data_IF_303520500615
#
_entry.id   IF_303520500615
#
_cell.length_a   1.000
_cell.length_b   1.000
_cell.length_c   1.000
_cell.angle_alpha   90.00
_cell.angle_beta   90.00
_cell.angle_gamma   90.00
#
_symmetry.space_group_name_H-M   'P 1'
#
loop_
_entity.id
_entity.type
_entity.pdbx_description
1 polymer ?
#
# COMPACT_ATOMS: atom_id res chain seq x y z
N UNK A 1 12.88 8.54 -17.30
CA UNK A 1 11.74 8.25 -16.07
C UNK A 1 11.76 6.53 -15.78
N UNK A 2 11.87 6.30 -14.13
CA UNK A 2 12.09 4.95 -14.09
C UNK A 2 10.32 4.47 -14.17
N UNK A 3 9.65 3.34 -14.63
CA UNK A 3 8.89 2.97 -14.96
C UNK A 3 7.89 2.31 -13.70
N UNK A 4 7.24 2.76 -13.27
CA UNK A 4 6.27 2.67 -12.03
C UNK A 4 5.84 1.35 -12.05
N UNK A 5 5.52 0.13 -11.35
CA UNK A 5 5.13 -1.15 -11.27
C UNK A 5 3.86 -0.66 -10.58
N UNK A 6 2.81 -1.25 -10.83
CA UNK A 6 1.16 -1.31 -10.42
C UNK A 6 1.22 -1.95 -8.75
N UNK A 7 1.00 -1.52 -8.04
CA UNK A 7 0.82 -2.28 -6.69
C UNK A 7 -0.26 -3.39 -6.25
N UNK A 8 -1.41 -3.42 -7.45
CA UNK A 8 -2.83 -4.49 -7.19
C UNK A 8 -2.12 -5.42 -8.28
N UNK A 9 -1.33 -4.97 -9.31
CA UNK A 9 -1.00 -6.47 -10.76
C UNK A 9 0.57 -6.27 -10.92
N UNK A 10 1.11 -7.61 -11.85
CA UNK A 10 2.14 -7.58 -11.69
C UNK A 10 2.13 -7.04 -13.22
N UNK A 11 2.57 -5.54 -13.69
CA UNK A 11 2.04 -5.06 -14.89
C UNK A 11 2.53 -3.34 -14.38
N UNK A 12 2.92 -2.91 -15.52
CA UNK A 12 3.39 -1.71 -15.45
C UNK A 12 2.48 -0.27 -15.42
N UNK A 13 2.47 0.07 -14.18
CA UNK A 13 1.49 1.66 -14.04
C UNK A 13 0.86 2.18 -15.08
N UNK A 14 -0.40 2.49 -15.07
CA UNK A 14 -1.51 2.92 -16.45
C UNK A 14 -1.85 4.38 -16.15
N UNK A 15 -1.40 4.40 -14.50
CA UNK A 15 -2.22 5.83 -14.11
C UNK A 15 -4.12 5.33 -13.71
N UNK A 16 -4.39 4.65 -13.74
CA UNK A 16 -6.01 3.86 -13.14
C UNK A 16 -6.59 4.57 -12.43
N UNK A 17 -5.69 4.81 -11.20
CA UNK A 17 -5.92 5.08 -9.72
C UNK A 17 -7.29 4.35 -8.75
N UNK A 18 -6.97 3.23 -9.07
CA UNK A 18 -7.68 2.03 -8.55
C UNK A 18 -7.02 1.57 -7.01
N UNK A 19 -6.17 1.99 -6.98
CA UNK A 19 -5.04 1.45 -5.60
C UNK A 19 -5.15 2.46 -5.02
N UNK A 20 -5.98 3.96 -5.36
CA UNK A 20 -6.71 5.01 -4.23
C UNK A 20 -7.85 4.56 -4.08
N UNK A 21 -8.80 3.82 -4.19
CA UNK A 21 -10.07 3.53 -3.34
C UNK A 21 -10.15 2.63 -2.15
N UNK A 22 -10.98 2.55 -1.53
CA UNK A 22 -10.92 1.82 -0.15
C UNK A 22 -11.06 0.06 -0.72
N UNK A 23 -10.83 -0.92 -0.24
CA UNK A 23 -10.93 -2.16 -0.96
C UNK A 23 -12.54 -2.70 -0.32
N UNK A 24 -13.02 -1.82 1.10
CA UNK A 24 -13.93 -2.63 1.29
C UNK A 24 -15.19 -1.74 1.12
N UNK A 25 -15.13 -0.32 0.97
CA UNK A 25 -16.08 0.70 -0.05
C UNK A 25 -15.44 1.30 -1.26
N UNK A 26 -15.95 0.93 -1.70
CA UNK A 26 -15.35 1.82 -3.26
C UNK A 26 -16.22 3.33 -3.44
N UNK A 27 -16.79 3.96 -2.24
CA UNK A 27 -17.13 5.07 -2.22
C UNK A 27 -16.34 6.09 -1.74
N UNK A 28 -14.82 5.62 -1.12
CA UNK A 28 -14.25 6.28 -0.38
C UNK A 28 -12.67 6.14 -0.79
N UNK A 29 -11.71 7.18 -0.74
CA UNK A 29 -10.38 6.87 -1.26
C UNK A 29 -9.87 6.11 0.11
N UNK A 30 -9.03 5.48 -0.43
CA UNK A 30 -7.97 4.75 0.76
C UNK A 30 -7.34 5.80 1.48
N UNK A 31 -7.51 6.17 2.82
CA UNK A 31 -6.36 6.59 3.58
C UNK A 31 -5.67 5.99 4.38
N UNK A 32 -5.60 4.71 3.78
CA UNK A 32 -4.67 3.29 4.69
C UNK A 32 -5.12 3.66 6.50
N UNK A 33 -6.38 3.24 6.11
CA UNK A 33 -6.66 3.04 7.42
C UNK A 33 -6.72 1.35 7.97
N UNK A 34 -5.90 0.66 7.08
CA UNK A 34 -5.37 -0.82 7.48
C UNK A 34 -6.51 -1.75 7.91
N UNK A 35 -8.41 -1.28 7.94
CA UNK A 35 -9.07 -1.87 8.27
C UNK A 35 -9.51 -2.98 7.16
N UNK A 36 -9.47 -2.86 6.05
CA UNK A 36 -8.94 -4.12 5.06
C UNK A 36 -8.23 -4.98 5.50
N UNK A 37 -7.02 -5.10 5.83
CA UNK A 37 -5.84 -5.98 6.66
C UNK A 37 -6.45 -6.86 7.44
N UNK A 38 -7.54 -7.84 7.36
CA UNK A 38 -7.90 -8.37 8.38
C UNK A 38 -6.76 -10.06 8.53
N UNK A 39 -6.23 -10.10 9.57
CA UNK A 39 -5.00 -11.18 10.05
C UNK A 39 -5.66 -11.68 11.11
N UNK A 40 -6.13 -13.08 10.88
CA UNK A 40 -6.22 -14.26 11.90
C UNK A 40 -5.14 -13.95 12.84
N UNK A 41 -4.67 -13.26 13.34
CA UNK A 41 -3.43 -13.55 14.16
C UNK A 41 -3.93 -12.30 14.89
N UNK A 42 -3.27 -12.90 16.65
CA UNK A 42 -3.85 -12.02 17.43
C UNK A 42 -2.95 -10.26 17.53
N UNK A 43 -1.87 -9.87 16.96
CA UNK A 43 -1.20 -9.33 16.75
C UNK A 43 -0.63 -8.23 15.20
N UNK A 44 -0.17 -7.39 14.95
CA UNK A 44 -0.04 -7.09 13.81
C UNK A 44 1.55 -6.68 14.13
N UNK A 45 2.33 -7.22 13.13
CA UNK A 45 3.89 -6.97 12.94
C UNK A 45 4.08 -6.14 12.02
N UNK A 46 5.24 -5.03 11.86
CA UNK A 46 5.58 -4.13 10.94
C UNK A 46 7.43 -4.84 10.93
N UNK A 47 7.85 -5.59 10.19
CA UNK A 47 9.11 -5.78 10.25
C UNK A 47 9.79 -4.65 9.36
N UNK A 48 11.49 -4.06 10.11
CA UNK A 48 11.75 -3.49 9.35
C UNK A 48 13.11 -3.60 8.63
N UNK A 49 12.98 -3.58 7.68
CA UNK A 49 14.56 -4.15 7.06
C UNK A 49 15.61 -3.16 6.81
N UNK A 50 15.50 -1.62 7.40
CA UNK A 50 16.62 -1.01 7.38
C UNK A 50 16.24 0.08 8.01
N UNK A 51 17.22 0.85 8.25
CA UNK A 51 17.13 2.77 9.27
C UNK A 51 17.69 3.37 8.56
N UNK A 52 17.63 4.61 7.93
CA UNK A 52 18.50 5.36 7.33
C UNK A 52 18.50 6.43 7.99
N UNK A 53 19.66 7.16 8.38
CA UNK A 53 19.77 8.23 8.97
C UNK A 53 20.54 9.10 8.15
N UNK A 54 19.98 10.68 8.23
CA UNK A 54 20.36 11.84 7.51
C UNK A 54 21.75 12.03 6.93
N UNK A 55 22.63 12.19 6.30
CA UNK A 55 24.13 12.80 6.36
C UNK A 55 23.81 14.16 6.37
N UNK A 56 24.25 14.59 7.89
CA UNK A 56 25.02 15.77 7.95
C UNK A 56 25.73 16.52 6.78
#
# INVERSE_FOLDING_TARGET
MPTKECLLENKTCNNCGECLICDLDRSKNCNNCMECIDTNIDFNAIGIDDVVYDEE
#
